data_IF_187732013687
#
_entry.id   IF_187732013687
#
_cell.length_a   1.000
_cell.length_b   1.000
_cell.length_c   1.000
_cell.angle_alpha   90.00
_cell.angle_beta   90.00
_cell.angle_gamma   90.00
#
_symmetry.space_group_name_H-M   'P 1'
#
loop_
_entity.id
_entity.type
_entity.pdbx_description
1 polymer ?
#
# COMPACT_ATOMS: atom_id res chain seq x y z
N UNK A 1 4.97 25.04 11.33
CA UNK A 1 5.20 23.85 12.51
C UNK A 1 4.75 22.55 11.58
N UNK A 2 4.89 21.63 10.98
CA UNK A 2 4.27 20.43 10.42
C UNK A 2 3.03 19.81 11.70
N UNK A 3 1.86 19.52 11.25
CA UNK A 3 0.86 19.31 12.30
C UNK A 3 1.52 17.95 12.63
N UNK A 4 0.84 17.40 14.26
CA UNK A 4 1.19 16.49 14.91
C UNK A 4 0.42 15.42 13.84
N UNK A 5 -0.63 15.84 12.95
CA UNK A 5 -2.02 14.55 12.48
C UNK A 5 -0.57 14.55 10.88
N UNK A 6 0.20 15.30 10.33
CA UNK A 6 1.02 15.45 9.40
C UNK A 6 2.03 14.28 9.52
N UNK A 7 2.99 14.36 10.48
CA UNK A 7 4.01 13.22 11.07
C UNK A 7 3.23 12.16 11.22
N UNK A 8 2.22 11.96 12.16
CA UNK A 8 1.82 11.03 12.02
C UNK A 8 1.12 9.73 10.89
N UNK A 9 0.82 10.81 10.18
CA UNK A 9 0.26 10.10 8.64
C UNK A 9 1.42 9.45 7.57
N UNK A 10 2.63 10.04 7.92
CA UNK A 10 4.11 9.72 7.29
C UNK A 10 4.34 8.55 7.67
N UNK A 11 3.94 8.54 8.97
CA UNK A 11 4.69 7.19 10.08
C UNK A 11 3.85 6.45 9.15
N UNK A 12 2.64 6.00 9.64
CA UNK A 12 1.27 5.55 9.18
C UNK A 12 1.62 4.37 7.87
N UNK A 13 2.07 5.90 6.58
CA UNK A 13 2.15 5.20 5.71
C UNK A 13 2.91 4.37 5.16
N UNK A 14 4.42 4.90 5.44
CA UNK A 14 5.60 3.88 5.53
C UNK A 14 5.72 2.80 5.88
N UNK A 15 5.14 2.87 7.52
CA UNK A 15 4.08 0.85 8.00
C UNK A 15 3.61 0.48 6.98
N UNK A 16 2.64 0.81 6.23
CA UNK A 16 1.84 0.09 5.73
C UNK A 16 2.68 -0.32 4.36
N UNK A 17 3.54 0.98 3.59
CA UNK A 17 4.20 0.04 2.43
C UNK A 17 5.16 -1.20 2.91
N UNK A 18 5.45 -0.44 3.67
CA UNK A 18 6.78 -1.59 4.44
C UNK A 18 6.23 -2.99 4.49
N UNK A 19 5.22 -2.93 5.12
CA UNK A 19 4.08 -4.38 5.74
C UNK A 19 3.98 -5.24 3.89
N UNK A 20 3.12 -4.18 2.98
CA UNK A 20 2.64 -4.29 1.74
C UNK A 20 4.12 -5.54 0.86
N UNK A 21 4.58 -4.44 1.20
CA UNK A 21 6.41 -5.11 0.20
C UNK A 21 6.80 -6.25 0.79
N UNK A 22 6.70 -6.31 2.29
CA UNK A 22 7.32 -8.00 2.86
C UNK A 22 6.48 -8.98 2.69
N UNK A 23 5.22 -8.75 2.50
CA UNK A 23 3.66 -9.97 1.99
C UNK A 23 4.17 -10.18 0.86
N UNK A 24 4.33 -8.85 -0.35
CA UNK A 24 3.74 -9.19 -1.73
C UNK A 24 5.36 -9.89 -2.37
N UNK A 25 6.44 -10.03 -1.51
CA UNK A 25 7.91 -10.63 -1.58
C UNK A 25 7.94 -12.20 -0.83
N UNK A 26 6.14 -12.41 -0.45
CA UNK A 26 6.72 -13.87 0.21
C UNK A 26 7.28 -14.13 1.55
N UNK A 27 8.37 -12.69 2.08
CA UNK A 27 8.80 -13.14 3.38
C UNK A 27 7.51 -12.92 4.64
N UNK A 28 6.79 -12.87 4.56
CA UNK A 28 5.35 -13.36 5.78
C UNK A 28 5.11 -14.99 5.17
N UNK A 29 5.20 -15.83 4.57
CA UNK A 29 4.81 -16.81 4.41
C UNK A 29 3.64 -16.60 3.31
N UNK A 30 3.59 -18.22 2.87
CA UNK A 30 2.61 -18.01 1.37
C UNK A 30 1.33 -18.04 1.68
N UNK A 31 0.60 -18.08 2.96
CA UNK A 31 -0.87 -17.90 3.49
C UNK A 31 -1.16 -16.34 3.53
N UNK A 32 -0.62 -15.19 4.04
CA UNK A 32 -0.90 -14.17 3.60
C UNK A 32 -0.39 -13.50 2.02
N UNK A 33 0.16 -13.94 1.38
CA UNK A 33 0.52 -13.83 0.11
C UNK A 33 -0.84 -14.25 -0.81
N UNK A 34 -0.80 -15.53 -0.64
CA UNK A 34 -2.44 -16.14 -1.23
C UNK A 34 -3.65 -15.49 -0.66
N UNK A 35 -3.48 -14.82 0.82
CA UNK A 35 -4.91 -13.89 1.38
C UNK A 35 -4.90 -12.66 0.31
N UNK A 36 -3.93 -12.32 -0.18
CA UNK A 36 -4.15 -10.91 -1.24
C UNK A 36 -4.40 -11.45 -2.58
N UNK A 37 -3.38 -12.29 -3.06
CA UNK A 37 -3.67 -12.77 -4.60
C UNK A 37 -4.83 -13.68 -4.94
N UNK A 38 -5.17 -14.28 -4.12
CA UNK A 38 -6.41 -15.07 -4.04
C UNK A 38 -7.98 -14.69 -4.73
N UNK A 39 -8.35 -15.39 -5.70
CA UNK A 39 -9.44 -14.89 -6.27
C UNK A 39 -10.61 -16.03 -5.41
N UNK A 40 -11.25 -15.05 -4.41
CA UNK A 40 -12.41 -15.93 -3.78
C UNK A 40 -13.74 -16.65 -4.64
N UNK A 41 -14.21 -17.12 -4.79
CA UNK A 41 -15.39 -17.81 -5.73
C UNK A 41 -16.31 -16.79 -5.10
N UNK A 42 -17.34 -16.03 -5.50
CA UNK A 42 -18.07 -15.27 -5.06
C UNK A 42 -18.12 -14.11 -5.52
N UNK A 43 -19.01 -12.99 -5.91
CA UNK A 43 -19.06 -11.91 -5.53
C UNK A 43 -18.94 -10.88 -3.98
N UNK A 44 -18.45 -9.67 -3.87
CA UNK A 44 -18.62 -9.16 -2.46
C UNK A 44 -20.14 -8.46 -2.37
N UNK A 45 -20.79 -8.65 -1.09
CA UNK A 45 -22.48 -7.74 -1.48
C UNK A 45 -21.91 -6.46 -1.87
N UNK A 46 -22.89 -5.39 -2.11
CA UNK A 46 -23.00 -3.80 -2.67
C UNK A 46 -22.63 -3.39 -1.20
N UNK A 47 -21.59 -2.76 -0.72
CA UNK A 47 -21.86 -1.82 0.49
C UNK A 47 -20.41 -1.52 0.50
N UNK A 48 -20.05 0.14 0.78
CA UNK A 48 -18.78 0.49 1.17
C UNK A 48 -17.65 1.04 2.01
N UNK A 49 -16.46 0.18 1.34
CA UNK A 49 -15.31 0.87 2.22
C UNK A 49 -15.02 1.49 0.66
N UNK A 50 -14.71 2.91 1.34
CA UNK A 50 -14.61 4.26 0.52
C UNK A 50 -13.17 4.21 0.29
N UNK A 51 -12.31 3.39 0.81
CA UNK A 51 -10.99 2.80 0.65
C UNK A 51 -10.33 1.96 1.23
N UNK A 52 -9.84 0.75 0.96
CA UNK A 52 -9.30 -0.15 1.86
C UNK A 52 -7.88 0.16 1.62
N UNK A 53 -7.06 -1.02 2.12
CA UNK A 53 -5.35 -0.91 2.85
C UNK A 53 -5.08 -1.29 1.22
N UNK A 54 -5.29 -2.19 -0.08
CA UNK A 54 -4.38 -1.96 -1.08
C UNK A 54 -4.71 -0.54 -2.19
N UNK A 55 -5.75 -0.09 -1.46
CA UNK A 55 -5.86 1.38 -2.50
C UNK A 55 -4.75 2.58 -1.74
N UNK A 56 -4.65 2.05 -0.71
CA UNK A 56 -3.41 3.28 -0.27
C UNK A 56 -2.06 2.27 -0.43
N UNK A 57 -1.80 1.09 -0.46
CA UNK A 57 -0.06 0.68 -1.13
C UNK A 57 -0.47 0.65 -2.72
N UNK A 58 -1.06 0.83 -3.42
CA UNK A 58 -1.10 1.50 -4.86
C UNK A 58 -1.04 2.48 -5.36
N UNK A 59 -1.85 3.46 -4.40
CA UNK A 59 -2.01 4.95 -4.68
C UNK A 59 -1.03 6.21 -3.97
N UNK A 60 -0.46 6.03 -2.56
CA UNK A 60 0.86 6.86 -2.22
C UNK A 60 1.89 6.45 -2.68
N UNK A 61 2.42 5.49 -3.56
CA UNK A 61 3.31 5.12 -4.31
C UNK A 61 3.52 5.80 -6.08
N UNK A 62 1.75 6.40 -6.40
CA UNK A 62 1.78 6.88 -7.38
C UNK A 62 1.23 5.45 -8.53
N UNK A 63 1.59 4.24 -7.92
CA UNK A 63 0.75 2.78 -8.56
C UNK A 63 -0.72 2.91 -9.05
N UNK A 64 -1.05 2.48 -10.20
CA UNK A 64 -2.47 2.25 -11.00
C UNK A 64 -3.20 1.09 -10.49
N UNK A 65 -2.22 0.10 -10.85
CA UNK A 65 -2.19 -1.61 -10.74
C UNK A 65 -1.59 -2.27 -9.69
N UNK A 66 -2.33 -3.50 -9.46
CA UNK A 66 -1.79 -4.16 -8.81
C UNK A 66 -0.41 -4.97 -8.88
N UNK A 67 -0.26 -5.39 -9.86
CA UNK A 67 0.82 -5.74 -10.95
C UNK A 67 1.70 -5.01 -10.80
N UNK A 68 1.86 -4.00 -11.29
CA UNK A 68 2.87 -2.82 -11.43
C UNK A 68 3.53 -2.01 -9.90
N UNK A 69 2.37 -2.46 -8.89
CA UNK A 69 2.44 -2.98 -7.61
C UNK A 69 3.12 -3.86 -6.91
N UNK A 70 3.12 -5.30 -7.08
CA UNK A 70 3.83 -6.43 -6.83
C UNK A 70 5.20 -6.27 -7.65
N UNK A 71 5.27 -5.90 -9.14
CA UNK A 71 6.53 -6.16 -9.56
C UNK A 71 7.53 -5.10 -9.01
N UNK A 72 7.24 -3.68 -8.23
CA UNK A 72 8.08 -3.01 -7.98
C UNK A 72 8.34 -3.43 -6.24
N UNK A 73 7.28 -4.17 -5.84
CA UNK A 73 7.41 -4.30 -4.26
C UNK A 73 8.72 -5.45 -4.05
N UNK A 74 8.94 -6.41 -5.76
CA UNK A 74 9.74 -7.34 -5.72
C UNK A 74 11.36 -6.56 -5.27
N UNK A 75 11.44 -5.95 -5.95
CA UNK A 75 12.71 -4.91 -6.07
C UNK A 75 12.79 -4.23 -4.70
N UNK A 76 13.51 -4.65 -4.03
CA UNK A 76 13.73 -4.21 -2.40
C UNK A 76 13.96 -2.65 -2.06
N UNK A 77 15.22 -2.28 -3.13
CA UNK A 77 15.80 -1.10 -3.27
C UNK A 77 14.55 -0.07 -3.49
N UNK A 78 14.15 -0.46 -5.01
CA UNK A 78 13.20 0.54 -5.49
C UNK A 78 11.96 0.66 -4.86
N UNK A 79 11.47 -0.43 -4.10
CA UNK A 79 10.39 -0.25 -2.87
C UNK A 79 11.02 0.46 -2.13
N UNK A 80 11.96 0.68 -1.46
CA UNK A 80 12.11 1.32 0.07
C UNK A 80 12.76 2.87 -0.33
N UNK A 81 12.54 2.99 -1.84
CA UNK A 81 12.82 4.62 -2.59
C UNK A 81 11.19 5.20 -2.52
N UNK A 82 10.78 4.27 -3.06
CA UNK A 82 9.04 4.39 -3.14
C UNK A 82 8.82 4.66 -1.58
N UNK A 83 8.77 4.16 -1.02
CA UNK A 83 8.50 4.14 0.81
C UNK A 83 9.11 5.99 0.79
N UNK A 84 10.35 5.96 1.04
CA UNK A 84 10.58 7.44 1.13
C UNK A 84 10.14 8.42 0.72
N UNK A 85 10.00 8.28 -0.57
CA UNK A 85 9.67 9.32 -1.75
C UNK A 85 7.60 9.58 -1.89
N UNK A 86 7.31 8.56 -1.16
CA UNK A 86 5.48 8.67 -1.64
C UNK A 86 4.96 9.66 -0.73
N UNK A 87 5.53 11.05 -0.72
CA UNK A 87 5.51 12.48 0.01
C UNK A 87 4.08 13.02 -0.66
N UNK A 88 3.66 12.96 -2.01
CA UNK A 88 3.04 13.76 -2.88
C UNK A 88 1.90 13.89 -3.11
N UNK A 89 1.10 12.92 -2.22
CA UNK A 89 -0.20 12.56 -2.40
C UNK A 89 -1.10 12.46 -1.27
N UNK A 90 -0.47 13.06 0.06
CA UNK A 90 -1.02 13.31 1.26
C UNK A 90 -1.61 14.86 1.43
N UNK A 91 -0.83 15.76 0.53
CA UNK A 91 -1.50 16.88 0.75
C UNK A 91 -2.28 17.40 0.22
N UNK A 92 -2.50 16.83 -1.27
CA UNK A 92 -3.54 16.69 -2.71
C UNK A 92 -5.02 16.34 -1.66
N UNK A 93 -5.17 15.65 -0.27
CA UNK A 93 -6.37 14.53 0.26
C UNK A 93 -6.76 15.14 1.09
N UNK A 94 -6.61 16.42 1.85
CA UNK A 94 -6.16 16.71 2.80
C UNK A 94 -7.09 17.93 2.95
N UNK A 95 -6.93 18.63 2.15
CA UNK A 95 -6.46 20.33 1.70
C UNK A 95 -7.85 20.52 0.53
#
# INVERSE_FOLDING_TARGET
MADVGERLLQQLMKRKLRYAGHIMRGSSGPLLQLSQEGKIEGKRGQGRPRRNWMDDVKKWPGLTSYGDTKRKAENREEWRDMVATGRHLIITIIK
#
